data_IF_984995165681
#
_entry.id   IF_984995165681
#
_cell.length_a   1.000
_cell.length_b   1.000
_cell.length_c   1.000
_cell.angle_alpha   90.00
_cell.angle_beta   90.00
_cell.angle_gamma   90.00
#
_symmetry.space_group_name_H-M   'P 1'
#
loop_
_entity.id
_entity.type
_entity.pdbx_description
1 polymer ?
#
# COMPACT_ATOMS: atom_id res chain seq x y z
N UNK A 1 -5.51 32.29 -54.87
CA UNK A 1 -5.77 30.73 -55.07
C UNK A 1 -5.80 30.02 -53.48
N UNK A 2 -6.42 30.85 -52.49
CA UNK A 2 -8.41 31.11 -52.32
C UNK A 2 -8.51 29.82 -52.71
N UNK A 3 -8.99 28.92 -51.50
CA UNK A 3 -10.59 28.83 -51.39
C UNK A 3 -10.71 28.59 -50.38
N UNK A 4 -11.65 29.19 -49.69
CA UNK A 4 -12.80 29.42 -48.50
C UNK A 4 -13.88 30.03 -48.65
N UNK A 5 -15.12 29.71 -48.11
CA UNK A 5 -15.73 29.18 -46.58
C UNK A 5 -17.25 28.50 -47.36
N UNK A 6 -17.49 27.78 -46.18
CA UNK A 6 -18.63 27.58 -45.47
C UNK A 6 -18.53 26.47 -44.56
N UNK A 7 -19.94 26.89 -43.64
CA UNK A 7 -20.85 27.76 -42.72
C UNK A 7 -21.70 27.03 -42.36
N UNK A 8 -22.06 27.40 -40.74
CA UNK A 8 -23.51 26.97 -39.59
C UNK A 8 -23.84 25.86 -40.04
N UNK A 9 -24.56 24.94 -39.17
CA UNK A 9 -24.82 25.79 -37.55
C UNK A 9 -23.93 24.30 -36.29
N UNK A 10 -24.40 24.32 -35.37
CA UNK A 10 -25.63 25.41 -34.37
C UNK A 10 -25.21 25.19 -33.37
N UNK A 11 -25.72 25.48 -32.13
CA UNK A 11 -25.42 25.66 -30.63
C UNK A 11 -26.59 25.17 -30.11
N UNK A 12 -26.38 23.95 -29.15
CA UNK A 12 -27.60 24.25 -28.15
C UNK A 12 -27.29 23.31 -26.63
N UNK A 13 -27.07 24.44 -25.80
CA UNK A 13 -27.17 24.78 -24.35
C UNK A 13 -27.73 23.16 -24.10
N UNK A 14 -26.58 22.73 -23.03
CA UNK A 14 -27.48 21.99 -21.63
C UNK A 14 -26.50 22.29 -20.51
N UNK A 15 -27.04 23.28 -19.49
CA UNK A 15 -27.27 23.64 -18.62
C UNK A 15 -26.61 23.05 -17.69
N UNK A 16 -25.63 23.51 -16.94
CA UNK A 16 -25.12 23.25 -15.79
C UNK A 16 -25.14 24.03 -14.24
N UNK A 17 -26.09 23.53 -13.87
CA UNK A 17 -26.72 24.32 -12.52
C UNK A 17 -26.19 24.30 -11.18
N UNK A 18 -25.49 25.47 -11.23
CA UNK A 18 -24.68 26.09 -9.91
C UNK A 18 -25.30 25.89 -8.86
N UNK A 19 -26.25 25.43 -8.03
CA UNK A 19 -26.82 25.42 -6.74
C UNK A 19 -26.19 25.96 -5.30
N UNK A 20 -25.87 27.10 -5.27
CA UNK A 20 -24.99 27.43 -3.90
C UNK A 20 -25.96 28.05 -2.94
N UNK A 21 -25.20 27.60 -1.27
CA UNK A 21 -25.89 27.94 -0.07
C UNK A 21 -27.00 27.31 0.78
N UNK A 22 -27.20 27.01 1.66
CA UNK A 22 -27.51 27.51 2.80
C UNK A 22 -28.52 26.11 4.16
N UNK A 23 -27.70 26.95 4.99
CA UNK A 23 -27.56 25.85 6.21
C UNK A 23 -28.79 26.14 7.49
N UNK A 24 -29.08 25.05 7.88
CA UNK A 24 -30.30 24.83 9.36
C UNK A 24 -29.73 23.52 9.93
N UNK A 25 -30.12 23.81 11.11
CA UNK A 25 -30.02 22.39 12.18
C UNK A 25 -31.11 21.49 12.33
N UNK A 26 -30.91 20.70 13.71
CA UNK A 26 -32.25 19.89 14.14
C UNK A 26 -32.50 18.78 13.19
N UNK A 27 -32.51 17.77 13.51
CA UNK A 27 -32.61 16.82 14.58
C UNK A 27 -33.13 15.67 14.86
N UNK A 28 -32.44 14.75 15.76
CA UNK A 28 -33.05 13.76 16.17
C UNK A 28 -33.14 12.57 15.18
N UNK A 29 -33.33 10.68 15.37
CA UNK A 29 -33.02 9.85 14.46
C UNK A 29 -31.42 9.16 14.83
N UNK A 30 -32.07 8.15 15.98
CA UNK A 30 -30.76 6.79 16.43
C UNK A 30 -31.19 5.85 16.00
N UNK A 31 -30.99 5.32 14.80
CA UNK A 31 -30.14 4.05 14.18
C UNK A 31 -28.63 4.05 14.29
N UNK A 32 -28.42 3.29 15.43
CA UNK A 32 -27.04 2.93 15.67
C UNK A 32 -26.56 1.21 14.81
N UNK A 33 -26.39 1.32 14.05
CA UNK A 33 -25.89 0.55 12.55
C UNK A 33 -24.31 0.27 13.48
N UNK A 34 -24.33 -0.63 13.86
CA UNK A 34 -22.49 -1.37 14.31
C UNK A 34 -21.87 -1.83 13.19
N UNK A 35 -21.09 -0.99 12.64
CA UNK A 35 -20.47 -0.83 11.67
C UNK A 35 -19.17 -1.33 12.38
N UNK A 36 -19.22 -2.70 12.15
CA UNK A 36 -17.66 -2.87 12.49
C UNK A 36 -16.58 -2.07 11.75
N UNK A 37 -16.13 -0.83 12.19
CA UNK A 37 -14.87 0.02 11.93
C UNK A 37 -13.85 -0.56 12.09
N UNK A 38 -13.33 -2.20 10.98
CA UNK A 38 -12.29 -2.39 11.18
C UNK A 38 -11.43 -1.49 10.69
N UNK A 39 -10.16 -0.90 11.57
CA UNK A 39 -9.92 0.41 11.53
C UNK A 39 -8.43 -0.76 11.20
N UNK A 40 -8.16 -0.75 9.59
CA UNK A 40 -6.79 -1.86 8.42
C UNK A 40 -5.84 -0.71 9.58
N UNK A 41 -4.49 -1.14 9.29
CA UNK A 41 -3.63 -0.56 9.87
C UNK A 41 -2.70 -0.54 8.42
N UNK A 42 -2.87 0.76 8.53
CA UNK A 42 -2.01 1.52 6.98
C UNK A 42 -0.09 1.48 7.40
N UNK A 43 -0.20 -0.23 6.65
CA UNK A 43 1.16 -0.34 6.43
C UNK A 43 2.24 0.48 5.78
N UNK A 44 3.53 0.95 6.48
CA UNK A 44 4.33 1.95 6.14
C UNK A 44 5.13 0.54 5.46
N UNK A 45 6.24 0.66 4.47
CA UNK A 45 7.48 -0.18 4.05
C UNK A 45 8.27 0.96 3.96
N UNK A 46 9.93 0.23 3.90
CA UNK A 46 11.15 0.57 3.42
C UNK A 46 12.08 -0.98 2.76
N UNK A 47 11.89 -0.34 1.15
CA UNK A 47 12.67 -2.05 1.13
C UNK A 47 14.18 -1.47 0.41
N UNK A 48 14.23 -2.64 0.01
CA UNK A 48 16.20 -2.63 0.34
C UNK A 48 16.11 -2.57 -1.23
N UNK A 49 17.39 -2.19 -1.74
CA UNK A 49 18.37 -1.51 -2.63
C UNK A 49 17.51 -2.85 -4.05
N UNK A 50 17.71 -3.89 -3.87
CA UNK A 50 17.35 -5.04 -4.94
C UNK A 50 15.46 -4.85 -5.28
N UNK A 51 14.61 -4.54 -4.25
CA UNK A 51 13.02 -4.69 -4.23
C UNK A 51 12.60 -3.06 -4.75
N UNK A 52 13.31 -2.15 -5.59
CA UNK A 52 12.63 -1.33 -6.39
C UNK A 52 11.78 -1.23 -7.45
N UNK A 53 11.63 -2.38 -7.78
CA UNK A 53 10.31 -2.91 -8.53
C UNK A 53 9.42 -3.09 -7.33
N UNK A 54 9.53 -3.58 -6.38
CA UNK A 54 8.35 -3.98 -5.75
C UNK A 54 7.76 -2.55 -4.86
N UNK A 55 9.09 -2.08 -4.58
CA UNK A 55 8.33 -1.03 -4.19
C UNK A 55 7.69 0.30 -4.50
N UNK A 56 8.04 0.56 -5.94
CA UNK A 56 7.59 0.90 -7.34
C UNK A 56 5.61 0.74 -7.24
N UNK A 57 5.69 -0.46 -6.88
CA UNK A 57 3.96 -1.31 -7.32
C UNK A 57 3.56 -1.11 -5.94
N UNK A 58 4.06 -1.40 -5.14
CA UNK A 58 3.26 -0.93 -3.77
C UNK A 58 3.26 0.76 -3.80
N UNK A 59 3.86 1.71 -4.29
CA UNK A 59 3.30 2.90 -4.48
C UNK A 59 2.46 3.01 -5.47
N UNK A 60 2.49 2.37 -6.02
CA UNK A 60 1.34 2.82 -7.64
C UNK A 60 0.17 2.31 -6.75
N UNK A 61 0.34 1.12 -6.07
CA UNK A 61 -1.08 0.38 -5.18
C UNK A 61 -1.75 2.02 -3.78
N UNK A 62 -1.08 3.00 -3.89
CA UNK A 62 -0.71 4.14 -2.77
C UNK A 62 -0.64 3.75 -1.46
N UNK A 63 0.25 2.57 -1.38
CA UNK A 63 0.80 2.06 0.04
C UNK A 63 2.36 3.06 -0.22
N UNK A 64 2.29 3.37 0.87
CA UNK A 64 3.33 4.51 1.83
C UNK A 64 4.78 2.94 1.49
N UNK A 65 5.92 3.14 0.19
CA UNK A 65 6.67 2.18 0.13
C UNK A 65 8.13 3.35 0.26
N UNK A 66 9.13 3.52 1.11
CA UNK A 66 10.30 4.08 0.48
C UNK A 66 11.00 3.35 -0.10
N UNK A 67 12.21 3.75 -0.73
CA UNK A 67 13.54 2.72 -1.28
C UNK A 67 14.38 3.30 -0.85
N UNK A 68 15.43 2.28 -0.19
CA UNK A 68 17.07 2.77 -0.43
C UNK A 68 17.87 1.82 -1.07
N UNK A 69 18.07 2.81 -2.37
CA UNK A 69 19.02 2.01 -3.05
C UNK A 69 20.23 1.42 -2.14
N UNK A 70 20.54 0.48 -2.45
CA UNK A 70 22.26 0.44 -1.88
C UNK A 70 23.32 1.29 -2.61
N UNK A 71 24.22 1.84 -2.22
CA UNK A 71 24.87 3.09 -2.15
C UNK A 71 25.70 1.75 -3.42
N UNK A 72 26.64 2.05 -4.63
CA UNK A 72 27.32 1.70 -4.99
C UNK A 72 28.72 1.48 -4.53
N UNK A 73 28.92 0.17 -4.00
CA UNK A 73 29.77 -0.05 -3.38
C UNK A 73 31.03 0.56 -4.04
N UNK A 74 31.98 1.64 -3.61
CA UNK A 74 33.44 1.84 -4.50
C UNK A 74 34.14 0.91 -4.22
N UNK A 75 34.33 0.02 -5.21
CA UNK A 75 35.64 -1.23 -5.37
C UNK A 75 36.74 -0.77 -4.85
N UNK A 76 36.75 -1.64 -3.38
CA UNK A 76 37.75 -1.28 -2.78
C UNK A 76 37.28 -1.09 -1.39
N UNK A 77 36.58 -0.06 -0.83
CA UNK A 77 36.12 -0.36 0.39
C UNK A 77 35.25 -0.88 1.12
N UNK A 78 36.33 -2.35 2.38
CA UNK A 78 35.84 -3.10 2.95
C UNK A 78 35.45 -2.24 4.02
N UNK A 79 34.49 -1.41 3.96
CA UNK A 79 33.64 -1.11 5.35
C UNK A 79 33.00 -1.84 6.15
N UNK A 80 32.37 -1.59 7.20
CA UNK A 80 32.01 -3.01 8.11
C UNK A 80 30.49 -2.92 8.01
N UNK A 81 29.65 -3.64 8.19
CA UNK A 81 28.62 -4.38 7.36
C UNK A 81 27.44 -3.63 8.42
N UNK A 82 27.66 -2.82 9.24
CA UNK A 82 26.96 -1.27 9.86
C UNK A 82 26.38 -0.71 9.19
N UNK A 83 27.42 -0.14 7.89
CA UNK A 83 27.24 0.57 6.81
C UNK A 83 26.41 0.55 5.90
N UNK A 84 26.05 -0.61 5.93
CA UNK A 84 25.22 -1.20 4.16
C UNK A 84 24.06 -0.67 4.73
N UNK A 85 23.37 -1.36 6.11
CA UNK A 85 22.34 -1.15 6.12
C UNK A 85 21.44 -0.32 7.70
N UNK A 86 22.37 0.50 7.27
CA UNK A 86 22.33 1.77 8.34
C UNK A 86 21.24 2.81 8.06
N UNK A 87 21.01 3.27 7.00
CA UNK A 87 20.07 4.02 6.30
C UNK A 87 18.85 3.12 6.35
N UNK A 88 18.57 1.88 5.85
CA UNK A 88 17.26 1.01 5.62
C UNK A 88 16.61 0.70 7.53
N UNK A 89 17.43 0.63 8.15
CA UNK A 89 17.47 0.59 9.57
C UNK A 89 16.94 1.85 10.50
N UNK A 90 17.73 2.68 10.34
CA UNK A 90 17.50 4.58 10.37
C UNK A 90 16.00 4.74 10.33
N UNK A 91 15.61 4.31 9.13
CA UNK A 91 14.59 5.13 8.22
C UNK A 91 13.50 4.31 8.87
N UNK A 92 13.67 2.93 8.72
CA UNK A 92 12.47 1.91 9.57
C UNK A 92 12.07 2.50 11.05
N UNK A 93 13.43 2.66 11.76
CA UNK A 93 12.93 3.09 12.96
C UNK A 93 12.29 4.54 12.82
N UNK A 94 12.79 5.32 12.80
CA UNK A 94 12.49 6.29 12.61
C UNK A 94 11.26 7.12 12.41
N UNK A 95 10.65 6.49 11.35
CA UNK A 95 9.08 6.63 10.83
C UNK A 95 8.38 5.44 11.15
N UNK A 96 8.89 4.39 11.74
CA UNK A 96 8.39 3.01 11.69
C UNK A 96 7.64 2.55 10.31
N UNK A 97 8.53 1.63 10.04
CA UNK A 97 8.22 1.54 8.60
C UNK A 97 9.04 -0.33 9.06
N UNK A 98 8.59 -1.11 8.27
CA UNK A 98 8.44 -2.45 7.72
C UNK A 98 8.90 -2.91 7.02
N UNK A 99 10.64 -3.35 7.13
CA UNK A 99 11.79 -3.61 6.19
C UNK A 99 11.29 -4.47 5.23
N UNK A 100 11.60 -4.61 3.98
CA UNK A 100 11.07 -5.66 2.86
C UNK A 100 12.71 -5.98 2.67
N UNK A 101 12.96 -6.77 2.39
CA UNK A 101 14.39 -7.17 1.98
C UNK A 101 14.38 -8.65 1.48
N UNK A 102 15.22 -8.82 0.90
CA UNK A 102 16.11 -10.46 0.12
C UNK A 102 17.27 -11.17 0.86
N UNK A 103 17.87 -9.71 1.96
CA UNK A 103 18.82 -10.43 2.59
C UNK A 103 18.93 -10.93 4.25
N UNK A 104 18.84 -12.40 3.96
CA UNK A 104 18.42 -13.31 5.12
C UNK A 104 19.40 -12.60 6.45
N UNK A 105 20.55 -12.05 6.26
CA UNK A 105 21.66 -11.49 7.60
C UNK A 105 20.94 -10.38 7.91
N UNK A 106 19.59 -9.63 7.50
CA UNK A 106 19.32 -8.89 8.36
C UNK A 106 18.60 -9.03 9.35
N UNK A 107 17.59 -9.83 9.23
CA UNK A 107 16.48 -10.35 9.72
C UNK A 107 17.33 -10.70 10.87
N UNK A 108 18.55 -11.43 10.79
CA UNK A 108 19.34 -12.04 12.04
C UNK A 108 19.93 -11.17 12.97
N UNK A 109 19.97 -9.45 12.84
CA UNK A 109 20.51 -8.69 13.56
C UNK A 109 19.68 -8.19 14.83
N UNK A 110 20.30 -7.98 16.15
CA UNK A 110 19.56 -7.34 17.00
C UNK A 110 18.86 -5.88 17.38
N UNK A 111 19.28 -5.24 16.03
CA UNK A 111 19.13 -3.79 15.98
C UNK A 111 17.52 -4.19 15.06
N UNK A 112 17.49 -5.18 14.29
CA UNK A 112 16.11 -5.01 13.37
C UNK A 112 14.49 -5.02 13.74
N UNK A 113 14.44 -3.86 13.97
CA UNK A 113 12.82 -3.56 13.79
C UNK A 113 12.24 -4.51 12.61
N UNK A 114 11.25 -4.42 12.57
CA UNK A 114 10.39 -5.43 11.95
C UNK A 114 10.71 -5.43 10.93
N UNK A 115 11.39 -6.85 9.76
CA UNK A 115 11.38 -6.85 8.62
C UNK A 115 10.94 -8.24 8.01
N UNK A 116 10.44 -8.51 6.81
CA UNK A 116 9.88 -9.06 6.30
C UNK A 116 10.52 -9.66 4.71
N UNK A 117 10.87 -11.27 4.67
CA UNK A 117 11.92 -11.87 3.97
C UNK A 117 11.08 -11.67 2.79
N UNK A 118 11.74 -11.31 1.37
CA UNK A 118 10.94 -11.32 0.40
C UNK A 118 11.75 -12.47 -0.69
N UNK A 119 11.45 -13.70 -0.56
CA UNK A 119 12.12 -14.83 -0.86
C UNK A 119 12.41 -14.47 -2.73
N UNK A 120 11.22 -14.61 -3.30
CA UNK A 120 10.58 -14.77 -4.81
C UNK A 120 11.73 -13.56 -5.62
N UNK A 121 12.19 -13.93 -6.75
CA UNK A 121 12.71 -13.19 -7.66
C UNK A 121 12.19 -12.48 -8.46
N UNK A 122 10.27 -13.01 -8.91
CA UNK A 122 9.45 -12.52 -9.65
C UNK A 122 8.70 -11.05 -8.88
N UNK A 123 8.98 -10.00 -9.39
CA UNK A 123 8.20 -9.16 -8.63
C UNK A 123 6.66 -9.27 -8.71
N UNK A 124 5.96 -10.03 -9.32
CA UNK A 124 4.64 -10.32 -9.06
C UNK A 124 4.47 -11.53 -7.69
N UNK A 125 5.56 -12.18 -8.31
CA UNK A 125 5.24 -13.73 -6.87
C UNK A 125 6.01 -12.21 -5.53
N UNK A 126 6.44 -11.40 -5.07
CA UNK A 126 7.08 -10.38 -4.26
C UNK A 126 6.10 -10.19 -3.79
N UNK A 127 5.42 -9.54 -5.03
CA UNK A 127 4.06 -8.52 -4.53
C UNK A 127 2.86 -9.09 -3.99
N UNK A 128 2.55 -10.20 -4.69
CA UNK A 128 1.11 -11.42 -4.12
C UNK A 128 1.92 -11.77 -2.41
N UNK A 129 3.07 -12.23 -2.15
CA UNK A 129 3.26 -12.86 -1.14
C UNK A 129 3.29 -11.68 0.27
N UNK A 130 3.70 -10.10 0.08
CA UNK A 130 3.78 -9.47 0.63
C UNK A 130 2.01 -8.95 0.56
N UNK A 131 1.37 -8.72 -0.10
CA UNK A 131 -0.23 -8.30 -0.17
C UNK A 131 -0.47 -9.65 0.72
N UNK A 132 -0.81 -11.09 0.88
CA UNK A 132 -0.81 -12.14 1.40
C UNK A 132 -0.98 -11.76 3.07
N UNK A 133 0.97 -11.80 3.56
CA UNK A 133 1.11 -11.31 4.31
C UNK A 133 0.95 -10.21 5.43
N UNK A 134 0.50 -8.89 4.81
CA UNK A 134 0.38 -7.62 5.29
C UNK A 134 -1.27 -7.47 4.88
N UNK A 135 -1.98 -8.33 4.57
CA UNK A 135 -3.63 -8.00 3.99
C UNK A 135 -3.73 -7.09 3.47
N UNK A 136 -2.38 -6.56 2.26
CA UNK A 136 -2.90 -5.50 1.87
C UNK A 136 -4.17 -5.56 0.12
N UNK A 137 -4.85 -4.19 0.13
CA UNK A 137 -5.90 -4.15 -0.28
C UNK A 137 -5.80 -3.39 -1.38
N UNK A 138 -6.13 -4.10 -3.28
CA UNK A 138 -6.90 -3.08 -4.01
C UNK A 138 -8.13 -2.06 -3.78
N UNK A 139 -7.48 -1.15 -4.30
CA UNK A 139 -8.59 0.13 -3.76
C UNK A 139 -8.32 1.66 -4.65
N UNK A 140 -9.34 0.94 -6.02
CA UNK A 140 -9.55 2.27 -6.70
C UNK A 140 -8.78 3.35 -6.24
N UNK A 141 -9.48 4.29 -5.57
CA UNK A 141 -9.45 5.66 -4.86
C UNK A 141 -8.08 5.48 -4.47
N UNK A 142 -6.96 4.68 -3.94
CA UNK A 142 -5.92 5.35 -3.50
C UNK A 142 -4.54 5.08 -4.52
N UNK A 143 -5.62 4.22 -5.99
CA UNK A 143 -4.08 4.13 -6.62
C UNK A 143 -3.46 5.62 -7.36
N UNK A 144 -1.82 5.68 -7.88
CA UNK A 144 -1.48 6.60 -7.87
C UNK A 144 -1.04 8.17 -6.93
N UNK A 145 -1.71 7.74 -5.85
CA UNK A 145 -1.63 8.83 -4.59
C UNK A 145 -0.25 8.85 -3.85
N UNK A 146 0.75 7.90 -4.33
CA UNK A 146 1.73 8.13 -4.03
C UNK A 146 3.27 8.60 -5.53
N UNK A 147 4.02 9.03 -4.96
CA UNK A 147 4.94 9.37 -6.44
C UNK A 147 5.94 8.12 -6.54
N UNK A 148 5.54 7.22 -7.70
CA UNK A 148 6.01 6.35 -8.16
C UNK A 148 7.59 6.31 -8.06
N UNK A 149 8.21 7.42 -8.45
CA UNK A 149 9.73 7.83 -8.42
C UNK A 149 10.45 8.06 -6.71
N UNK A 150 9.96 8.95 -6.06
CA UNK A 150 10.18 9.12 -4.80
C UNK A 150 9.20 8.94 -3.35
N UNK A 151 7.85 8.37 -3.43
CA UNK A 151 6.82 8.13 -2.15
C UNK A 151 6.63 9.52 -1.70
N UNK A 152 6.91 10.71 -2.01
CA UNK A 152 5.99 11.99 -1.81
C UNK A 152 4.73 11.57 -2.16
N UNK A 153 3.63 12.81 -1.41
CA UNK A 153 2.52 12.54 -1.57
C UNK A 153 2.19 13.13 -3.28
N UNK A 154 1.08 12.32 -3.83
CA UNK A 154 0.57 13.31 -5.49
C UNK A 154 -0.45 13.75 -5.41
N UNK A 155 -1.11 14.29 -4.48
CA UNK A 155 -2.21 14.69 -4.20
C UNK A 155 -2.69 16.40 -4.35
N UNK A 156 -1.69 17.20 -4.33
CA UNK A 156 -1.78 18.46 -4.83
C UNK A 156 -1.94 18.70 -6.96
N UNK A 157 -3.57 19.22 -7.41
CA UNK A 157 -3.64 19.33 -8.41
C UNK A 157 -2.50 20.42 -8.80
N UNK A 158 -1.94 21.02 -10.17
CA UNK A 158 -0.99 22.00 -10.42
C UNK A 158 -1.93 23.56 -11.11
N UNK A 159 -1.90 24.01 -10.61
CA UNK A 159 -2.16 25.39 -11.27
C UNK A 159 -1.76 25.57 -12.76
N UNK A 160 -2.98 26.42 -13.83
CA UNK A 160 -2.22 26.55 -14.98
C UNK A 160 -1.12 26.91 -15.52
N UNK A 161 -0.69 28.02 -14.35
CA UNK A 161 0.31 28.93 -14.68
C UNK A 161 1.91 28.09 -14.23
N UNK A 162 1.74 27.23 -12.61
CA UNK A 162 2.35 25.96 -12.79
C UNK A 162 2.74 24.85 -14.01
N UNK A 163 2.12 24.56 -14.74
CA UNK A 163 1.94 23.76 -16.28
C UNK A 163 2.38 24.25 -17.36
N UNK A 164 2.15 26.14 -17.08
CA UNK A 164 2.59 26.71 -18.55
C UNK A 164 3.92 26.96 -17.87
N UNK A 165 4.31 26.91 -16.83
CA UNK A 165 5.91 27.42 -17.07
C UNK A 165 6.73 26.12 -16.83
N UNK A 166 6.55 24.91 -16.36
CA UNK A 166 7.22 23.94 -16.34
C UNK A 166 7.60 23.07 -18.12
N UNK A 167 8.54 23.75 -18.21
CA UNK A 167 9.39 23.00 -19.36
C UNK A 167 9.46 21.92 -19.77
N UNK A 168 9.18 20.73 -18.63
CA UNK A 168 9.46 19.49 -18.79
C UNK A 168 8.08 18.71 -19.05
N UNK A 169 7.05 19.42 -19.33
CA UNK A 169 5.80 18.75 -19.95
C UNK A 169 5.93 19.08 -21.33
N UNK A 170 5.88 18.45 -21.98
CA UNK A 170 5.52 18.78 -24.03
C UNK A 170 4.65 19.26 -23.82
N UNK A 171 4.64 20.13 -25.28
CA UNK A 171 3.34 21.48 -25.03
C UNK A 171 2.34 20.48 -25.90
N UNK A 172 2.40 19.64 -26.94
CA UNK A 172 0.96 18.63 -26.98
C UNK A 172 0.05 17.94 -25.88
N UNK A 173 0.77 17.60 -24.55
CA UNK A 173 0.30 17.03 -23.64
C UNK A 173 -0.32 18.87 -22.77
N UNK A 174 0.42 19.68 -22.74
CA UNK A 174 -0.71 21.17 -21.97
C UNK A 174 -1.88 21.55 -23.33
N UNK A 175 -1.86 21.15 -24.39
CA UNK A 175 -2.68 21.18 -25.16
C UNK A 175 -4.07 19.91 -25.10
N UNK A 176 -3.58 18.97 -24.60
CA UNK A 176 -4.80 18.04 -24.60
C UNK A 176 -5.68 17.31 -23.26
N UNK A 177 -4.93 18.20 -22.40
CA UNK A 177 -4.65 18.12 -20.76
C UNK A 177 -5.26 19.09 -19.99
N UNK A 178 -6.27 18.83 -18.90
CA UNK A 178 -6.35 20.16 -18.26
C UNK A 178 -6.15 20.04 -16.49
N UNK A 179 -5.48 17.99 -15.98
CA UNK A 179 -5.39 17.44 -15.28
C UNK A 179 -3.96 17.41 -15.09
N UNK A 180 -3.35 18.16 -14.11
CA UNK A 180 -1.77 17.40 -13.42
C UNK A 180 -2.01 18.02 -12.11
N UNK A 181 -0.90 16.89 -11.46
CA UNK A 181 -0.82 16.37 -10.16
C UNK A 181 0.69 17.09 -9.80
N UNK A 182 1.52 17.36 -9.03
CA UNK A 182 2.36 17.38 -8.68
C UNK A 182 3.05 16.75 -7.09
N UNK A 183 4.18 16.17 -7.38
CA UNK A 183 4.78 15.30 -6.37
C UNK A 183 5.34 16.57 -5.11
N UNK A 184 4.84 16.61 -4.03
CA UNK A 184 5.11 17.75 -3.17
C UNK A 184 6.64 16.71 -2.13
N UNK A 185 7.53 16.02 -2.98
CA UNK A 185 9.07 15.85 -2.31
C UNK A 185 9.31 16.21 -3.98
N UNK A 186 9.54 15.47 -4.72
CA UNK A 186 10.65 15.46 -6.36
C UNK A 186 9.66 16.03 -7.35
N UNK A 187 9.00 17.02 -6.94
CA UNK A 187 8.12 18.38 -7.93
C UNK A 187 7.99 17.52 -9.31
N UNK A 188 7.99 16.42 -9.57
CA UNK A 188 7.76 15.74 -11.01
C UNK A 188 6.04 16.12 -11.06
N UNK A 189 5.55 15.95 -11.65
CA UNK A 189 4.27 16.26 -12.61
C UNK A 189 3.97 14.91 -13.53
N UNK A 190 2.67 14.48 -12.79
CA UNK A 190 1.85 13.36 -13.50
C UNK A 190 0.24 14.31 -13.74
N UNK A 191 -0.19 13.41 -15.23
CA UNK A 191 -1.29 13.83 -16.30
C UNK A 191 -1.77 12.37 -16.42
N UNK A 192 -2.93 12.75 -17.13
CA UNK A 192 -3.99 11.69 -18.05
C UNK A 192 -3.27 11.75 -19.22
N UNK A 193 -3.22 10.23 -19.70
CA UNK A 193 -2.79 10.04 -21.51
C UNK A 193 -2.02 8.94 -21.74
N UNK A 194 -1.83 8.38 -22.45
CA UNK A 194 -1.66 7.36 -23.57
C UNK A 194 -0.43 6.01 -22.26
N UNK A 195 0.54 7.10 -21.67
CA UNK A 195 1.48 5.84 -20.88
C UNK A 195 0.67 5.72 -19.68
N UNK A 196 -0.70 6.95 -18.77
CA UNK A 196 -1.32 6.25 -17.69
C UNK A 196 -2.06 5.27 -18.08
N UNK A 197 -2.86 5.64 -18.91
CA UNK A 197 -3.82 4.48 -19.27
C UNK A 197 -2.98 2.90 -19.71
N UNK A 198 -1.97 3.19 -20.43
CA UNK A 198 -1.28 1.85 -20.22
C UNK A 198 -0.43 1.00 -18.90
N UNK A 199 -0.73 2.20 -17.60
CA UNK A 199 -0.48 2.14 -16.41
C UNK A 199 -1.68 1.66 -15.63
N UNK A 200 -3.00 2.11 -16.00
CA UNK A 200 -3.95 1.73 -15.32
C UNK A 200 -4.41 0.24 -15.90
N UNK A 201 -4.04 -0.10 -16.96
CA UNK A 201 -4.82 -1.24 -17.79
C UNK A 201 -3.88 -2.77 -17.06
N UNK A 202 -2.75 -2.19 -17.10
CA UNK A 202 -1.56 -3.12 -16.06
C UNK A 202 -1.86 -3.19 -14.99
N UNK A 203 -2.40 -2.60 -14.22
CA UNK A 203 -2.52 -2.36 -12.58
C UNK A 203 -3.94 -2.94 -12.58
N UNK A 204 -5.00 -2.60 -13.51
CA UNK A 204 -6.21 -3.81 -13.64
C UNK A 204 -6.23 -5.05 -13.65
N UNK A 205 -5.49 -5.36 -14.93
CA UNK A 205 -5.60 -6.84 -15.23
C UNK A 205 -4.41 -7.28 -14.71
N UNK A 206 -3.27 -7.22 -14.10
CA UNK A 206 -2.30 -8.15 -13.44
C UNK A 206 -2.21 -7.72 -12.06
N UNK A 207 -2.12 -6.69 -11.66
CA UNK A 207 -1.95 -6.41 -10.16
C UNK A 207 -3.17 -6.23 -9.21
N UNK A 208 -4.15 -5.97 -9.83
CA UNK A 208 -5.46 -6.02 -8.88
C UNK A 208 -5.85 -7.83 -8.55
N UNK A 209 -5.65 -8.20 -9.79
CA UNK A 209 -6.15 -9.82 -9.47
C UNK A 209 -5.12 -10.53 -8.49
N UNK A 210 -3.45 -10.21 -8.89
CA UNK A 210 -2.58 -10.63 -7.99
C UNK A 210 -3.02 -10.24 -6.55
N UNK A 211 -2.82 -8.88 -5.85
CA UNK A 211 -3.24 -8.91 -4.72
C UNK A 211 -4.31 -9.10 -3.99
N UNK A 212 -5.50 -9.38 -4.99
CA UNK A 212 -6.91 -9.66 -4.60
C UNK A 212 -7.03 -11.45 -3.96
N UNK A 213 -6.61 -12.03 -5.09
CA UNK A 213 -6.38 -13.29 -4.80
C UNK A 213 -5.19 -13.62 -3.74
N UNK A 214 -4.44 -13.47 -3.78
CA UNK A 214 -3.27 -13.30 -2.51
C UNK A 214 -3.53 -13.34 -1.25
N UNK A 215 -4.97 -12.16 -0.91
CA UNK A 215 -5.32 -11.69 0.71
C UNK A 215 -6.30 -12.51 0.70
N UNK A 216 -7.37 -13.42 -0.47
CA UNK A 216 -8.10 -14.46 -0.25
C UNK A 216 -7.49 -16.17 -0.20
N UNK A 217 -6.76 -15.91 -0.44
CA UNK A 217 -6.03 -17.29 -0.03
C UNK A 217 -4.93 -17.18 0.97
N UNK A 218 -4.84 -16.08 1.35
CA UNK A 218 -4.63 -15.68 2.90
C UNK A 218 -5.62 -15.61 3.88
N UNK A 219 -6.63 -15.40 3.75
CA UNK A 219 -7.74 -15.64 4.37
C UNK A 219 -8.37 -16.91 4.47
N UNK A 220 -8.35 -17.59 3.59
CA UNK A 220 -8.84 -18.96 3.62
C UNK A 220 -7.94 -20.08 4.37
N UNK A 221 -6.69 -20.01 4.24
CA UNK A 221 -5.80 -20.54 5.05
C UNK A 221 -5.96 -19.65 6.26
N UNK A 222 -6.08 -18.78 6.84
CA UNK A 222 -6.68 -18.53 8.26
C UNK A 222 -7.31 -19.07 8.80
N UNK A 223 -8.79 -19.02 8.14
CA UNK A 223 -9.52 -19.46 8.86
C UNK A 223 -9.71 -21.51 8.56
N UNK A 224 -8.99 -22.02 7.95
CA UNK A 224 -8.84 -23.15 8.06
C UNK A 224 -7.92 -23.91 9.33
N UNK A 225 -6.88 -22.78 9.78
CA UNK A 225 -5.90 -23.23 10.86
C UNK A 225 -6.88 -22.93 11.97
N UNK A 226 -7.18 -22.09 11.90
CA UNK A 226 -8.28 -21.40 13.06
C UNK A 226 -9.50 -22.63 13.37
N UNK A 227 -10.06 -23.15 12.33
CA UNK A 227 -10.51 -24.39 12.37
C UNK A 227 -10.22 -25.60 13.08
N UNK A 228 -8.84 -26.13 12.57
CA UNK A 228 -8.11 -27.21 12.65
C UNK A 228 -8.01 -27.01 14.40
N UNK A 229 -7.70 -25.40 14.86
CA UNK A 229 -7.02 -25.34 15.74
C UNK A 229 -8.46 -25.50 16.77
N UNK A 230 -9.49 -25.31 16.46
CA UNK A 230 -10.94 -25.31 17.51
C UNK A 230 -10.95 -26.80 17.50
N UNK A 231 -11.08 -27.44 16.32
CA UNK A 231 -11.17 -28.86 16.10
C UNK A 231 -10.06 -29.61 16.86
N UNK A 232 -8.84 -29.78 17.16
CA UNK A 232 -7.82 -30.02 17.92
C UNK A 232 -8.26 -29.35 19.23
N UNK A 233 -8.35 -28.00 20.27
CA UNK A 233 -9.19 -27.97 21.48
C UNK A 233 -10.20 -28.70 21.46
N UNK A 234 -11.25 -28.64 20.59
CA UNK A 234 -12.51 -29.63 20.98
C UNK A 234 -12.53 -30.76 21.19
N UNK A 235 -11.35 -31.61 20.08
CA UNK A 235 -11.10 -33.24 20.37
C UNK A 235 -9.82 -33.18 21.88
N UNK A 236 -9.25 -32.03 22.39
CA UNK A 236 -8.50 -32.09 23.94
C UNK A 236 -9.48 -31.98 24.63
N UNK A 237 -10.71 -31.59 24.79
CA UNK A 237 -11.90 -30.74 25.10
C UNK A 237 -12.88 -32.38 25.66
N UNK A 238 -12.63 -33.01 24.55
CA UNK A 238 -13.76 -34.07 24.85
C UNK A 238 -12.90 -35.24 25.13
N UNK A 239 -11.49 -35.22 24.81
CA UNK A 239 -10.26 -36.76 25.67
C UNK A 239 -10.16 -36.19 26.72
N UNK A 240 -10.55 -34.87 27.61
CA UNK A 240 -10.23 -34.45 28.60
C UNK A 240 -11.68 -34.40 29.66
N UNK A 241 -12.37 -34.69 28.86
CA UNK A 241 -13.91 -35.12 29.47
C UNK A 241 -14.16 -36.37 30.16
N UNK A 242 -12.89 -37.18 30.30
CA UNK A 242 -13.44 -37.89 31.02
C UNK A 242 -12.58 -37.68 32.74
N UNK A 243 -13.74 -37.14 33.02
CA UNK A 243 -12.92 -36.74 34.76
C UNK A 243 -11.88 -35.94 35.06
N UNK A 244 -12.28 -34.37 35.79
CA UNK A 244 -11.03 -34.09 36.05
C UNK A 244 -9.97 -34.52 36.81
N UNK A 245 -8.56 -34.90 36.36
CA UNK A 245 -7.59 -35.75 37.31
C UNK A 245 -7.60 -34.83 38.78
N UNK A 246 -7.56 -35.57 39.92
CA UNK A 246 -7.23 -35.32 41.36
C UNK A 246 -6.32 -34.10 41.98
N UNK A 247 -6.84 -33.05 42.33
CA UNK A 247 -5.96 -31.77 42.88
C UNK A 247 -5.28 -32.82 44.11
N UNK A 248 -4.05 -32.72 44.55
CA UNK A 248 -3.40 -33.65 45.09
C UNK A 248 -3.93 -33.10 46.48
N UNK A 249 -4.64 -34.05 47.37
CA UNK A 249 -5.29 -33.70 49.29
C UNK A 249 -3.55 -33.68 49.68
N UNK A 250 -2.88 -32.78 49.85
CA UNK A 250 -1.84 -33.14 50.84
C UNK A 250 -2.08 -34.16 51.91
N UNK A 251 -1.14 -34.62 52.22
CA UNK A 251 -1.18 -35.18 54.24
C UNK A 251 -0.56 -34.33 54.87
N UNK A 252 -1.95 -33.35 55.64
CA UNK A 252 -1.42 -33.38 56.64
C UNK A 252 -2.65 -33.48 58.03
N UNK A 253 -2.41 -34.11 58.42
CA UNK A 253 -3.24 -34.40 59.81
C UNK A 253 -3.57 -32.64 60.69
N UNK A 254 -5.14 -32.90 61.43
CA UNK A 254 -5.18 -32.84 63.00
C UNK A 254 -6.43 -32.64 63.76
N UNK A 255 -6.37 -33.07 64.60
CA UNK A 255 -7.63 -33.46 65.45
C UNK A 255 -8.62 -32.36 65.54
N UNK A 256 -9.92 -33.02 66.02
CA UNK A 256 -10.68 -32.12 66.09
C UNK A 256 -11.83 -33.26 66.52
#
# INVERSE_FOLDING_TARGET
RDLSPASLADCDSLDCGLGASAASHEGSGDESAHGEGTHERQWRFVADGSLGRLARWLRCLGVDAEHVPVPAQRRGVKGNNTCQYGALLALAQRDDRVILTKDRRLLQRKDAVAAFLVEDDDPKRQLARVSAHFGLRYRRGKLLTRCARCNGAVERRCTPEEVAANGAIPAKVKASTNEFWACGRCEKVYWVGPKSHLAMSFIDAEIAPTVTRARDEAKSFARSRNTRELEEEAVLEEALGGDPWPRRTGPNSREG
#
